data_IF_607457709161
#
_entry.id   IF_607457709161
#
_cell.length_a   1.000
_cell.length_b   1.000
_cell.length_c   1.000
_cell.angle_alpha   90.00
_cell.angle_beta   90.00
_cell.angle_gamma   90.00
#
_symmetry.space_group_name_H-M   'P 1'
#
loop_
_entity.id
_entity.type
_entity.pdbx_description
1 polymer ?
#
# COMPACT_ATOMS: atom_id res chain seq x y z
N UNK A 1 -11.81 -13.36 -1.88
CA UNK A 1 -12.14 -12.12 -2.27
C UNK A 1 -13.84 -11.80 -1.32
N UNK A 2 -13.60 -11.09 -0.01
CA UNK A 2 -13.94 -10.52 1.13
C UNK A 2 -14.99 -9.76 0.49
N UNK A 3 -16.35 -9.58 -0.45
CA UNK A 3 -17.08 -8.62 -1.33
C UNK A 3 -17.80 -8.00 0.08
N UNK A 4 -18.10 -8.77 1.21
CA UNK A 4 -18.57 -7.39 2.20
C UNK A 4 -17.85 -6.67 3.29
N UNK A 5 -16.56 -6.86 2.78
CA UNK A 5 -15.55 -5.76 3.71
C UNK A 5 -15.25 -4.66 3.04
N UNK A 6 -15.51 -4.76 1.58
CA UNK A 6 -15.14 -3.35 0.77
C UNK A 6 -16.38 -2.09 0.92
N UNK A 7 -15.69 -1.09 1.17
CA UNK A 7 -16.40 -0.04 1.49
C UNK A 7 -17.60 0.25 0.79
N UNK A 8 -19.04 0.31 1.04
CA UNK A 8 -20.15 0.90 0.90
C UNK A 8 -19.99 1.95 -0.34
N UNK A 9 -19.41 2.86 -0.13
CA UNK A 9 -19.31 4.04 -0.59
C UNK A 9 -18.74 3.98 -2.22
N UNK A 10 -17.82 2.35 -2.23
CA UNK A 10 -17.22 2.18 -3.63
C UNK A 10 -18.37 1.29 -4.29
N UNK A 11 -18.80 0.82 -3.84
CA UNK A 11 -20.08 -0.54 -4.06
C UNK A 11 -20.96 0.17 -4.65
N UNK A 12 -21.43 1.41 -4.55
CA UNK A 12 -22.57 2.88 -5.11
C UNK A 12 -21.97 2.89 -6.42
N UNK A 13 -21.09 2.89 -6.45
CA UNK A 13 -20.57 3.72 -7.89
C UNK A 13 -20.35 2.53 -8.85
N UNK A 14 -20.47 3.17 -10.36
CA UNK A 14 -20.41 2.16 -11.43
C UNK A 14 -19.16 2.61 -12.29
N UNK A 15 -18.13 2.06 -11.51
CA UNK A 15 -16.38 2.30 -11.82
C UNK A 15 -15.73 1.02 -11.74
N UNK A 16 -16.80 -0.05 -11.82
CA UNK A 16 -16.14 -1.45 -11.66
C UNK A 16 -15.84 -2.67 -12.75
N UNK A 17 -14.93 -3.17 -12.87
CA UNK A 17 -14.30 -4.07 -13.98
C UNK A 17 -13.74 -5.60 -13.46
N UNK A 18 -14.29 -6.32 -14.33
CA UNK A 18 -13.40 -7.56 -14.41
C UNK A 18 -11.75 -7.76 -14.15
N UNK A 19 -11.30 -8.94 -14.02
CA UNK A 19 -9.93 -9.61 -14.13
C UNK A 19 -10.38 -11.20 -14.20
N UNK A 20 -9.04 -11.67 -14.83
CA UNK A 20 -8.67 -13.16 -14.38
C UNK A 20 -7.83 -13.37 -13.77
N UNK A 21 -7.18 -14.47 -13.34
CA UNK A 21 -5.91 -15.38 -13.02
C UNK A 21 -4.65 -15.17 -14.16
N UNK A 22 -5.25 -15.22 -15.42
CA UNK A 22 -3.86 -15.46 -16.54
C UNK A 22 -3.72 -13.98 -16.68
N UNK A 23 -4.50 -12.65 -16.94
CA UNK A 23 -4.38 -11.77 -16.78
C UNK A 23 -4.83 -10.52 -16.02
N UNK A 24 -3.98 -9.41 -16.21
CA UNK A 24 -4.40 -8.20 -15.08
C UNK A 24 -4.65 -7.02 -16.10
N UNK A 25 -5.42 -7.25 -17.31
CA UNK A 25 -6.09 -6.93 -18.42
C UNK A 25 -7.33 -6.64 -17.97
N UNK A 26 -8.30 -5.07 -17.73
CA UNK A 26 -9.42 -4.91 -17.13
C UNK A 26 -10.28 -6.16 -18.16
N UNK A 27 -11.56 -6.05 -17.48
CA UNK A 27 -12.47 -6.80 -18.50
C UNK A 27 -14.12 -6.62 -18.32
N UNK A 28 -14.58 -6.28 -19.00
CA UNK A 28 -16.60 -5.88 -19.08
C UNK A 28 -17.09 -6.96 -18.59
N UNK A 29 -17.70 -6.93 -17.62
CA UNK A 29 -18.70 -7.69 -16.53
C UNK A 29 -19.36 -8.19 -18.00
N UNK A 30 -20.42 -7.21 -18.43
CA UNK A 30 -21.45 -7.63 -19.03
C UNK A 30 -20.89 -7.96 -21.02
N UNK A 31 -20.05 -8.39 -21.34
CA UNK A 31 -19.31 -8.40 -22.54
C UNK A 31 -18.20 -9.24 -23.00
N UNK A 32 -17.78 -9.55 -22.41
CA UNK A 32 -16.78 -10.45 -21.80
C UNK A 32 -15.71 -10.00 -22.69
N UNK A 33 -15.28 -8.75 -23.22
CA UNK A 33 -14.58 -8.10 -23.89
C UNK A 33 -13.56 -7.56 -23.01
N UNK A 34 -12.69 -6.90 -23.96
CA UNK A 34 -11.74 -5.53 -22.93
C UNK A 34 -12.50 -4.59 -21.81
N UNK A 35 -11.77 -4.43 -20.92
CA UNK A 35 -12.84 -3.44 -20.86
C UNK A 35 -10.88 -1.68 -20.82
N UNK A 36 -11.41 -0.60 -20.67
CA UNK A 36 -10.60 0.18 -20.08
C UNK A 36 -10.39 0.90 -18.95
N UNK A 37 -9.42 1.33 -18.38
CA UNK A 37 -9.62 2.13 -16.67
C UNK A 37 -9.89 3.66 -17.78
N UNK A 38 -9.70 4.04 -19.25
CA UNK A 38 -10.02 5.50 -19.12
C UNK A 38 -11.25 5.59 -20.02
N UNK A 39 -12.43 4.22 -20.29
CA UNK A 39 -13.34 4.59 -20.60
C UNK A 39 -14.99 4.35 -20.07
N UNK A 40 -15.42 4.91 -19.82
CA UNK A 40 -16.98 4.44 -18.71
C UNK A 40 -17.98 3.76 -19.18
N UNK A 41 -17.91 3.60 -20.59
CA UNK A 41 -18.59 2.64 -21.27
C UNK A 41 -18.49 1.70 -20.63
N UNK A 42 -17.27 1.21 -20.50
CA UNK A 42 -16.69 -0.47 -20.83
C UNK A 42 -16.82 -0.61 -18.84
N UNK A 43 -17.24 -0.21 -18.21
CA UNK A 43 -17.35 -0.05 -16.64
C UNK A 43 -18.60 -0.54 -15.92
N UNK A 44 -18.85 -1.16 -15.24
CA UNK A 44 -20.18 -1.48 -14.52
C UNK A 44 -20.64 -1.24 -13.36
N UNK A 45 -22.01 -1.68 -12.88
CA UNK A 45 -21.85 -1.53 -11.21
C UNK A 45 -21.03 -2.45 -10.42
N UNK A 46 -21.18 -2.73 -9.61
CA UNK A 46 -20.28 -3.01 -8.34
C UNK A 46 -21.09 -4.73 -8.37
N UNK A 47 -22.67 -4.75 -8.44
CA UNK A 47 -23.24 -6.19 -8.49
C UNK A 47 -23.14 -6.83 -9.70
N UNK A 48 -22.93 -6.46 -10.99
CA UNK A 48 -22.98 -6.88 -12.24
C UNK A 48 -21.46 -7.58 -12.13
N UNK A 49 -20.64 -6.81 -11.80
CA UNK A 49 -19.10 -7.30 -11.68
C UNK A 49 -19.40 -8.30 -10.73
N UNK A 50 -19.85 -8.67 -9.38
CA UNK A 50 -19.55 -9.46 -8.58
C UNK A 50 -20.20 -10.80 -9.12
N UNK A 51 -22.04 -10.97 -9.57
CA UNK A 51 -22.53 -11.50 -10.88
C UNK A 51 -21.40 -12.69 -11.59
N UNK A 52 -21.04 -11.58 -12.07
CA UNK A 52 -19.91 -11.66 -13.63
C UNK A 52 -19.09 -13.02 -12.88
N UNK A 53 -18.19 -12.30 -11.42
CA UNK A 53 -17.51 -13.83 -11.21
C UNK A 53 -18.28 -14.86 -10.43
N UNK A 54 -19.17 -14.59 -10.02
CA UNK A 54 -19.99 -15.87 -9.27
C UNK A 54 -20.04 -16.64 -10.44
N UNK A 55 -21.01 -16.12 -11.42
CA UNK A 55 -20.87 -17.34 -12.56
C UNK A 55 -19.80 -17.83 -13.17
N UNK A 56 -18.60 -17.35 -12.97
CA UNK A 56 -17.20 -17.72 -13.34
C UNK A 56 -16.87 -17.49 -14.53
N UNK A 57 -17.23 -16.59 -14.82
CA UNK A 57 -16.38 -15.81 -16.15
C UNK A 57 -15.17 -14.94 -15.95
N UNK A 58 -15.17 -14.28 -14.75
CA UNK A 58 -13.57 -13.95 -14.29
C UNK A 58 -13.11 -14.33 -12.62
N UNK A 59 -12.25 -13.57 -12.34
CA UNK A 59 -11.74 -14.26 -10.93
C UNK A 59 -11.62 -13.55 -9.99
N UNK A 60 -12.04 -11.85 -10.68
CA UNK A 60 -11.55 -11.00 -9.53
C UNK A 60 -13.04 -9.66 -10.17
N UNK A 61 -12.79 -9.09 -9.15
CA UNK A 61 -13.34 -7.39 -10.03
C UNK A 61 -12.46 -6.61 -9.32
N UNK A 62 -12.48 -5.15 -10.02
CA UNK A 62 -11.78 -4.43 -9.42
C UNK A 62 -12.35 -2.82 -9.61
N UNK A 63 -12.07 -2.05 -8.69
CA UNK A 63 -12.24 -0.58 -8.89
C UNK A 63 -11.42 0.51 -9.72
N UNK A 64 -12.42 1.53 -10.92
CA UNK A 64 -11.38 2.11 -11.69
C UNK A 64 -11.20 3.23 -11.14
N UNK A 65 -10.24 3.92 -10.87
CA UNK A 65 -9.76 5.39 -10.53
C UNK A 65 -10.91 6.30 -11.43
N UNK A 66 -11.29 7.26 -11.12
CA UNK A 66 -12.36 8.15 -12.69
C UNK A 66 -11.62 9.25 -12.35
N UNK A 67 -11.45 9.74 -11.53
CA UNK A 67 -10.70 11.31 -11.09
C UNK A 67 -11.93 12.26 -10.59
N UNK A 68 -12.52 11.83 -9.38
CA UNK A 68 -13.89 12.13 -8.78
C UNK A 68 -13.62 11.87 -7.27
N UNK A 69 -12.05 12.49 -6.87
CA UNK A 69 -12.48 12.27 -5.46
C UNK A 69 -11.52 11.35 -5.02
N UNK A 70 -11.64 10.13 -5.65
CA UNK A 70 -10.99 9.24 -5.18
C UNK A 70 -9.29 9.06 -5.09
N UNK A 71 -8.65 8.38 -4.36
CA UNK A 71 -6.76 8.45 -4.86
C UNK A 71 -6.45 6.63 -4.39
N UNK A 72 -5.96 6.13 -5.21
CA UNK A 72 -5.21 5.09 -4.90
C UNK A 72 -3.73 4.72 -4.77
N UNK A 73 -3.60 3.88 -3.88
CA UNK A 73 -1.85 3.93 -3.74
C UNK A 73 -1.74 2.15 -3.56
N UNK A 74 -0.91 1.69 -4.52
CA UNK A 74 -0.36 0.45 -4.45
C UNK A 74 0.88 0.78 -3.88
N UNK A 75 1.31 -0.30 -3.08
CA UNK A 75 2.72 -0.73 -2.36
C UNK A 75 2.84 -2.16 -2.76
N UNK A 76 3.84 -2.17 -3.75
CA UNK A 76 4.52 -3.25 -4.03
C UNK A 76 5.18 -4.13 -3.06
N UNK A 77 5.25 -4.74 -2.44
CA UNK A 77 6.36 -5.98 -1.55
C UNK A 77 6.36 -5.69 -0.10
N UNK A 78 5.06 -4.59 -0.30
CA UNK A 78 4.99 -4.19 1.54
C UNK A 78 5.08 -5.04 2.39
N UNK A 79 4.72 -6.80 1.94
CA UNK A 79 4.45 -7.95 2.86
C UNK A 79 4.49 -8.72 2.63
N UNK A 80 5.77 -9.52 3.44
CA UNK A 80 6.17 -10.96 3.42
C UNK A 80 6.44 -12.04 4.84
N UNK A 81 6.10 -12.88 4.35
CA UNK A 81 6.31 -13.80 5.80
C UNK A 81 5.68 -13.57 7.24
N UNK A 82 4.32 -12.88 7.23
CA UNK A 82 3.47 -12.00 8.60
C UNK A 82 4.33 -10.62 8.31
N UNK A 83 5.43 -10.00 8.04
CA UNK A 83 6.02 -8.60 8.85
C UNK A 83 5.81 -7.52 7.05
N UNK A 84 5.00 -6.53 7.57
CA UNK A 84 4.55 -5.31 6.69
C UNK A 84 5.60 -4.78 6.94
N UNK A 85 6.06 -4.18 5.89
CA UNK A 85 7.58 -3.28 5.44
C UNK A 85 7.18 -1.81 6.23
N UNK A 86 8.44 -1.71 7.04
CA UNK A 86 8.26 -0.30 6.98
C UNK A 86 7.47 0.97 6.14
N UNK A 87 7.99 1.03 4.81
CA UNK A 87 7.62 1.76 3.45
C UNK A 87 5.79 1.73 4.33
N UNK A 88 5.02 0.41 3.86
CA UNK A 88 3.87 0.18 4.15
C UNK A 88 3.55 0.77 5.38
N UNK A 89 3.97 0.13 6.68
CA UNK A 89 3.73 1.15 7.67
C UNK A 89 3.50 2.13 7.63
N UNK A 90 4.49 3.21 7.26
CA UNK A 90 4.82 4.65 7.36
C UNK A 90 3.46 4.93 6.45
N UNK A 91 3.33 4.45 5.49
CA UNK A 91 1.88 5.28 4.63
C UNK A 91 0.59 4.68 4.95
N UNK A 92 0.24 3.83 5.39
CA UNK A 92 -1.12 3.17 6.15
C UNK A 92 -1.29 4.30 6.87
N UNK A 93 -0.31 4.19 8.16
CA UNK A 93 -0.71 4.90 9.50
C UNK A 93 -0.82 6.56 9.17
N UNK A 94 -0.32 7.22 7.91
CA UNK A 94 -0.67 8.47 7.61
C UNK A 94 -1.71 8.34 6.91
N UNK A 95 -2.14 7.25 6.20
CA UNK A 95 -3.12 7.59 5.12
C UNK A 95 -4.18 7.26 6.00
N UNK A 96 -4.52 6.32 7.18
CA UNK A 96 -5.84 5.95 8.08
C UNK A 96 -7.07 5.94 7.30
N UNK A 97 -6.84 5.18 6.33
CA UNK A 97 -8.22 5.05 5.09
C UNK A 97 -7.81 3.53 4.61
N UNK A 98 -9.11 3.33 3.77
CA UNK A 98 -9.27 1.61 3.33
C UNK A 98 -7.78 1.04 3.21
N UNK A 99 -7.48 -0.31 3.82
CA UNK A 99 -6.29 -0.99 3.07
C UNK A 99 -6.41 -2.32 3.32
N UNK A 100 -6.60 -2.69 1.95
CA UNK A 100 -6.35 -3.95 1.81
C UNK A 100 -5.10 -4.81 1.19
N UNK A 101 -5.02 -5.79 1.79
CA UNK A 101 -3.95 -6.87 1.01
C UNK A 101 -4.36 -6.62 -0.91
N UNK A 102 -3.10 -6.47 -1.73
CA UNK A 102 -3.36 -6.75 -3.12
C UNK A 102 -3.39 -7.93 -3.43
N UNK A 103 -3.79 -8.52 -4.52
CA UNK A 103 -4.11 -9.89 -5.45
C UNK A 103 -3.14 -11.47 -5.04
N UNK A 104 -1.78 -10.42 -5.11
CA UNK A 104 -0.51 -11.37 -4.91
C UNK A 104 -0.36 -11.57 -3.24
N UNK A 105 -1.11 -10.85 -2.79
CA UNK A 105 -0.58 -10.78 -0.93
C UNK A 105 0.48 -10.32 -0.07
N UNK A 106 1.33 -9.73 -1.21
CA UNK A 106 2.60 -9.37 -0.96
C UNK A 106 2.28 -7.93 -0.71
N UNK A 107 1.83 -6.82 -1.68
CA UNK A 107 1.19 -5.79 -1.27
C UNK A 107 -0.10 -5.29 -0.88
N UNK A 108 -0.25 -4.00 -0.74
CA UNK A 108 -1.18 -3.32 -0.62
C UNK A 108 -2.02 -2.75 -1.45
N UNK A 109 -3.01 -2.30 -1.42
CA UNK A 109 -3.92 -0.92 -2.19
C UNK A 109 -4.40 -0.49 -1.05
N UNK A 110 -4.05 1.05 -0.87
CA UNK A 110 -4.48 2.20 -0.15
C UNK A 110 -5.78 2.81 -0.78
N UNK A 111 -7.40 2.89 -0.47
CA UNK A 111 -8.25 3.84 -1.03
C UNK A 111 -8.31 4.94 0.03
N UNK A 112 -8.19 6.39 -0.47
CA UNK A 112 -8.40 7.51 0.66
C UNK A 112 -9.28 8.82 -0.64
N UNK A 113 -9.97 9.84 0.04
CA UNK A 113 -10.58 10.69 -0.69
C UNK A 113 -9.38 11.97 -0.78
N UNK A 114 -9.30 12.86 -1.73
CA UNK A 114 -8.48 13.97 -1.74
C UNK A 114 -8.14 13.80 -3.53
N UNK A 115 -7.09 14.68 -3.80
CA UNK A 115 -6.74 15.25 -5.18
C UNK A 115 -5.24 14.93 -5.50
N UNK A 116 -4.91 14.50 -6.57
CA UNK A 116 -3.27 14.38 -7.11
C UNK A 116 -3.50 15.69 -7.96
N UNK A 117 -1.91 16.02 -8.07
CA UNK A 117 -1.79 17.77 -9.27
C UNK A 117 -1.52 16.88 -10.52
N UNK A 118 -1.49 15.23 -10.85
CA UNK A 118 -1.56 14.63 -12.12
C UNK A 118 -2.17 13.54 -11.83
N UNK A 119 -2.29 12.70 -13.06
CA UNK A 119 -2.91 11.54 -13.32
C UNK A 119 -2.80 10.05 -12.64
N UNK A 120 -1.34 9.82 -12.84
CA UNK A 120 -0.97 8.85 -11.71
C UNK A 120 0.85 8.86 -11.65
N UNK A 121 1.26 8.58 -10.93
CA UNK A 121 2.92 8.06 -10.95
C UNK A 121 3.38 7.11 -10.01
N UNK A 122 4.61 6.62 -10.64
CA UNK A 122 5.24 5.33 -9.36
C UNK A 122 6.53 5.68 -9.11
N UNK A 123 7.27 5.47 -8.41
CA UNK A 123 8.30 5.50 -7.67
C UNK A 123 9.61 4.06 -7.90
N UNK A 124 10.51 4.16 -7.47
CA UNK A 124 11.83 3.54 -7.35
C UNK A 124 11.43 2.84 -6.37
N UNK A 125 11.21 3.17 -5.40
CA UNK A 125 10.45 2.22 -4.07
C UNK A 125 9.48 1.80 -4.04
N UNK A 126 8.78 1.05 -5.36
CA UNK A 126 7.41 -0.03 -5.55
C UNK A 126 6.14 1.01 -4.69
N UNK A 127 6.42 2.33 -5.24
CA UNK A 127 5.01 2.88 -4.48
C UNK A 127 4.28 3.67 -5.51
N UNK A 128 3.15 3.10 -6.05
CA UNK A 128 2.33 3.55 -6.98
C UNK A 128 0.90 4.92 -6.89
N UNK A 129 0.69 5.81 -6.95
CA UNK A 129 -0.17 6.83 -6.49
C UNK A 129 -1.12 6.94 -8.03
N UNK A 130 -2.67 7.12 -7.97
CA UNK A 130 -3.50 7.09 -8.66
C UNK A 130 -4.78 7.91 -8.13
N UNK A 131 -5.10 8.70 -9.43
CA UNK A 131 -6.38 9.30 -9.32
C UNK A 131 -7.25 9.01 -10.54
N UNK A 132 -7.04 8.62 -11.74
CA UNK A 132 -7.63 8.06 -12.82
C UNK A 132 -6.62 7.06 -13.62
N UNK A 133 -6.76 6.57 -14.68
CA UNK A 133 -6.66 5.72 -15.80
C UNK A 133 -5.98 4.46 -15.05
N UNK A 134 -6.21 4.13 -14.03
CA UNK A 134 -5.93 3.48 -13.19
C UNK A 134 -7.34 2.24 -12.77
N UNK A 135 -6.82 0.75 -12.35
CA UNK A 135 -7.83 0.53 -11.74
C UNK A 135 -6.87 -0.81 -10.61
N UNK A 136 -7.28 -1.12 -9.50
CA UNK A 136 -7.11 -1.98 -8.57
C UNK A 136 -7.84 -3.17 -8.57
N UNK A 137 -7.30 -4.37 -8.59
CA UNK A 137 -8.01 -5.57 -8.20
C UNK A 137 -8.44 -5.43 -6.86
N UNK A 138 -9.77 -5.29 -6.76
CA UNK A 138 -10.38 -5.21 -5.37
C UNK A 138 -10.23 -6.57 -4.80
N UNK A 139 -9.82 -6.79 -3.31
CA UNK A 139 -9.84 -8.28 -3.11
C UNK A 139 -10.96 -8.10 -1.51
N UNK A 140 -11.04 -7.01 -1.22
CA UNK A 140 -11.99 -7.17 0.81
C UNK A 140 -11.00 -7.91 1.53
N UNK A 141 -9.27 -8.46 1.32
CA UNK A 141 -8.75 -8.33 2.18
C UNK A 141 -8.36 -7.35 3.33
N UNK A 142 -9.03 -6.55 4.46
CA UNK A 142 -8.70 -5.67 4.56
C UNK A 142 -8.16 -5.79 5.81
N UNK A 143 -6.54 -5.12 6.19
CA UNK A 143 -5.50 -5.42 7.16
C UNK A 143 -6.13 -4.11 8.10
N UNK A 144 -6.46 -3.41 7.73
CA UNK A 144 -6.51 -2.22 8.79
C UNK A 144 -7.64 -1.25 7.70
N UNK A 145 -8.21 0.08 8.80
CA UNK A 145 -9.37 1.06 8.54
C UNK A 145 -9.89 0.39 7.33
N UNK A 146 -11.11 -0.23 7.98
CA UNK A 146 -12.15 -0.52 6.88
C UNK A 146 -12.90 0.66 6.16
N UNK A 147 -12.46 1.52 6.27
CA UNK A 147 -13.54 3.18 5.78
C UNK A 147 -12.65 3.66 5.07
N UNK A 148 -12.96 4.72 3.90
CA UNK A 148 -12.17 5.24 3.09
C UNK A 148 -12.47 6.86 3.69
N UNK A 149 -11.38 7.29 3.86
CA UNK A 149 -11.32 8.86 5.12
C UNK A 149 -10.84 9.87 3.91
N UNK A 150 -11.11 10.91 3.86
CA UNK A 150 -10.55 12.15 3.17
C UNK A 150 -9.51 12.43 4.49
N UNK A 151 -8.03 12.37 3.37
CA UNK A 151 -7.08 12.98 4.20
C UNK A 151 -5.99 13.76 3.13
N UNK A 152 -6.95 15.15 2.05
CA UNK A 152 -5.35 15.69 1.81
C UNK A 152 -3.78 15.46 2.50
N UNK A 153 -4.03 15.74 3.37
CA UNK A 153 -2.87 16.00 4.36
C UNK A 153 -1.52 15.06 3.93
N UNK A 154 -2.04 13.83 4.18
CA UNK A 154 -1.28 12.70 4.06
C UNK A 154 -1.17 12.58 2.71
N UNK A 155 -1.83 13.05 1.79
CA UNK A 155 -1.50 12.98 0.18
C UNK A 155 -0.42 13.62 -0.31
N UNK A 156 -0.32 15.02 0.53
CA UNK A 156 0.21 15.79 -0.09
C UNK A 156 1.68 15.53 0.74
N UNK A 157 2.02 14.85 1.94
CA UNK A 157 3.13 14.61 2.88
C UNK A 157 3.42 13.47 2.04
N UNK A 158 2.92 12.66 1.42
CA UNK A 158 3.11 11.25 0.72
C UNK A 158 3.83 11.67 -0.85
N UNK A 159 3.20 12.84 -1.19
CA UNK A 159 3.77 12.96 -2.70
C UNK A 159 5.36 14.05 -2.30
N UNK A 160 5.22 14.74 -1.18
CA UNK A 160 6.46 15.31 -0.83
C UNK A 160 7.64 13.91 -0.60
N UNK A 161 7.53 13.34 0.24
CA UNK A 161 8.49 12.39 0.34
C UNK A 161 9.22 11.15 -0.16
N UNK A 162 8.05 10.74 -1.18
CA UNK A 162 8.20 9.61 -1.98
C UNK A 162 7.82 9.83 -3.90
N UNK A 163 7.74 11.28 -4.35
CA UNK A 163 7.48 11.51 -5.45
C UNK A 163 7.93 13.53 -5.59
N UNK A 164 8.89 13.99 -5.04
CA UNK A 164 10.03 15.19 -5.04
C UNK A 164 9.84 15.29 -6.36
N UNK A 165 9.73 14.88 -7.61
CA UNK A 165 9.61 15.87 -9.09
C UNK A 165 8.15 15.78 -8.97
N UNK A 166 7.54 14.92 -8.70
CA UNK A 166 6.17 15.71 -9.36
C UNK A 166 5.47 16.71 -8.85
N UNK A 167 6.48 17.68 -7.78
CA UNK A 167 6.04 18.60 -7.28
C UNK A 167 6.38 19.94 -8.25
N UNK A 168 7.37 19.74 -9.07
CA UNK A 168 8.24 20.80 -9.57
C UNK A 168 7.64 20.98 -11.15
N UNK A 169 6.08 20.10 -11.20
CA UNK A 169 5.84 19.81 -12.85
C UNK A 169 4.49 20.35 -11.87
N UNK A 170 3.73 20.64 -11.30
CA UNK A 170 2.58 21.40 -10.44
C UNK A 170 2.90 22.64 -10.36
N UNK A 171 2.11 23.50 -10.41
CA UNK A 171 1.58 25.07 -9.92
C UNK A 171 1.56 24.96 -8.50
N UNK A 172 1.16 24.22 -7.85
CA UNK A 172 1.07 23.94 -6.22
C UNK A 172 2.03 23.81 -5.56
N UNK A 173 3.29 23.08 -6.57
CA UNK A 173 4.46 22.54 -5.69
C UNK A 173 5.15 23.80 -5.82
N UNK A 174 4.76 25.05 -6.72
CA UNK A 174 5.86 26.24 -6.78
C UNK A 174 5.04 26.80 -5.51
N UNK A 175 4.23 26.84 -5.23
CA UNK A 175 4.06 27.29 -3.97
C UNK A 175 4.20 26.50 -2.33
N UNK A 176 4.46 25.43 -2.50
CA UNK A 176 4.47 24.78 -0.96
C UNK A 176 5.78 24.62 -0.94
N UNK A 177 6.97 24.80 -1.69
CA UNK A 177 8.16 24.74 -1.62
C UNK A 177 9.29 25.44 -0.57
N UNK A 178 8.86 25.53 0.61
CA UNK A 178 10.16 25.90 1.30
C UNK A 178 10.47 24.71 1.71
N UNK A 179 12.31 24.71 1.96
CA UNK A 179 11.90 23.17 2.40
C UNK A 179 12.61 23.44 3.80
N UNK A 180 12.22 23.49 4.73
CA UNK A 180 12.12 23.56 6.39
C UNK A 180 11.95 22.07 6.93
N UNK A 181 13.06 21.03 6.56
CA UNK A 181 13.36 19.51 7.10
C UNK A 181 12.72 19.70 8.62
N UNK A 182 11.70 19.08 9.24
CA UNK A 182 12.19 19.20 10.48
C UNK A 182 12.68 17.88 10.67
N UNK A 183 13.60 18.65 11.59
CA UNK A 183 14.86 17.51 12.33
C UNK A 183 13.99 16.55 13.12
N UNK A 184 14.58 15.15 12.55
CA UNK A 184 13.96 13.89 13.16
C UNK A 184 13.85 14.20 14.49
N UNK A 185 12.94 14.38 14.82
CA UNK A 185 12.62 13.92 16.74
C UNK A 185 12.73 12.66 16.63
N UNK A 186 13.26 12.07 17.28
CA UNK A 186 13.08 10.44 16.91
C UNK A 186 11.86 10.19 17.77
N UNK A 187 10.50 9.91 17.55
CA UNK A 187 9.18 9.73 17.79
C UNK A 187 8.89 8.23 17.01
N UNK A 188 9.05 7.45 17.69
CA UNK A 188 8.52 5.95 17.39
C UNK A 188 7.12 6.06 16.75
N UNK A 189 7.07 5.69 15.37
CA UNK A 189 6.12 5.78 14.87
C UNK A 189 5.21 4.66 15.64
N UNK A 190 3.91 4.49 16.02
CA UNK A 190 3.05 3.36 16.41
C UNK A 190 2.95 2.30 15.27
N UNK A 191 3.57 1.37 16.14
CA UNK A 191 3.17 0.43 15.33
C UNK A 191 1.94 -0.33 15.21
N UNK A 192 0.91 -0.92 13.36
CA UNK A 192 -0.13 -1.10 13.87
C UNK A 192 0.01 -2.73 14.82
N UNK A 193 -1.67 -2.47 15.47
CA UNK A 193 -1.33 -3.30 16.78
C UNK A 193 -1.41 -4.56 16.64
N UNK A 194 -1.63 -5.38 15.42
CA UNK A 194 -1.37 -6.50 15.11
C UNK A 194 -0.27 -6.91 14.24
N UNK A 195 0.71 -6.99 14.56
CA UNK A 195 2.02 -8.00 14.11
C UNK A 195 1.30 -10.12 14.08
N UNK A 196 1.35 -10.00 12.81
CA UNK A 196 1.28 -11.80 13.26
C UNK A 196 2.22 -11.94 13.55
N UNK A 197 1.97 -13.44 14.60
CA UNK A 197 3.01 -13.49 15.32
C UNK A 197 3.67 -14.45 14.35
N UNK A 198 5.39 -14.20 14.62
CA UNK A 198 6.02 -14.73 14.32
C UNK A 198 6.94 -15.98 15.15
N UNK A 199 6.87 -17.09 14.56
CA UNK A 199 7.02 -18.27 15.30
C UNK A 199 8.28 -18.59 15.45
N UNK A 200 8.67 -19.36 16.16
CA UNK A 200 9.93 -20.39 16.57
C UNK A 200 10.47 -20.82 14.81
N UNK A 201 11.44 -20.39 14.75
CA UNK A 201 12.05 -20.62 12.63
C UNK A 201 11.71 -19.55 12.04
N UNK A 202 11.00 -18.99 12.04
CA UNK A 202 10.79 -18.03 10.70
C UNK A 202 11.80 -16.83 11.60
N UNK A 203 11.71 -16.63 13.15
CA UNK A 203 12.11 -15.68 13.76
C UNK A 203 13.69 -14.35 12.79
N UNK A 204 14.48 -15.03 12.68
CA UNK A 204 15.92 -15.12 12.64
C UNK A 204 15.56 -14.32 10.90
N UNK A 205 14.82 -14.82 9.70
CA UNK A 205 14.82 -14.72 8.07
C UNK A 205 13.76 -13.27 8.68
N UNK A 206 12.65 -13.51 8.80
CA UNK A 206 12.06 -12.20 8.94
C UNK A 206 12.37 -11.10 9.63
N UNK A 207 12.87 -10.86 10.87
CA UNK A 207 14.20 -9.72 11.03
C UNK A 207 15.15 -9.38 10.48
N UNK A 208 15.77 -10.15 9.28
CA UNK A 208 16.81 -9.86 8.87
C UNK A 208 16.29 -9.23 7.52
N UNK A 209 15.30 -9.93 6.98
CA UNK A 209 14.36 -9.43 5.68
C UNK A 209 14.13 -7.97 6.09
N UNK A 210 13.67 -7.47 7.23
CA UNK A 210 12.88 -6.05 8.15
C UNK A 210 14.65 -5.27 8.15
N UNK A 211 15.49 -5.73 8.62
CA UNK A 211 16.77 -4.83 8.32
C UNK A 211 17.27 -4.50 7.38
N UNK A 212 17.15 -5.09 6.12
CA UNK A 212 17.47 -5.07 4.71
C UNK A 212 17.00 -4.17 3.84
N UNK A 213 15.56 -4.23 4.12
CA UNK A 213 14.39 -3.26 4.11
C UNK A 213 14.71 -1.72 4.21
N UNK A 214 14.63 -1.30 5.69
CA UNK A 214 15.53 -0.24 6.24
C UNK A 214 16.83 -0.08 5.81
N UNK A 215 17.69 -0.62 5.76
CA UNK A 215 19.10 -0.52 5.20
C UNK A 215 18.89 0.06 3.41
N UNK A 216 17.88 -0.17 2.60
CA UNK A 216 17.91 -0.27 1.50
C UNK A 216 17.33 1.32 1.22
N UNK A 217 16.48 1.95 2.40
CA UNK A 217 14.95 2.95 2.85
C UNK A 217 16.24 4.04 3.27
N UNK A 218 17.94 3.98 3.56
CA UNK A 218 19.09 4.87 3.83
C UNK A 218 18.97 4.99 5.55
N UNK A 219 17.72 3.60 6.29
CA UNK A 219 17.89 3.94 8.00
C UNK A 219 19.62 3.34 8.36
N UNK A 220 19.89 4.48 9.32
CA UNK A 220 20.93 4.64 10.04
C UNK A 220 20.93 3.11 11.31
N UNK A 221 22.25 2.58 11.43
CA UNK A 221 22.10 1.21 12.02
C UNK A 221 21.47 1.60 13.49
N UNK A 222 21.30 2.54 13.81
CA UNK A 222 20.59 2.47 15.59
C UNK A 222 19.32 2.82 15.13
N UNK A 223 18.47 3.48 14.63
CA UNK A 223 17.36 3.35 14.02
C UNK A 223 16.85 1.65 13.28
N UNK A 224 17.61 1.09 13.13
CA UNK A 224 17.33 -0.01 12.52
C UNK A 224 17.06 -1.38 13.67
N UNK A 225 18.49 -1.07 14.24
CA UNK A 225 18.19 -1.87 15.59
C UNK A 225 16.95 -1.33 16.44
N UNK A 226 16.31 -0.17 16.52
CA UNK A 226 15.37 -0.10 17.43
C UNK A 226 14.28 -0.30 16.96
N UNK A 227 14.11 -0.42 15.53
CA UNK A 227 13.03 -1.08 14.64
C UNK A 227 12.94 -2.45 14.67
N UNK A 228 14.32 -3.33 14.27
CA UNK A 228 14.37 -4.71 15.21
C UNK A 228 13.45 -5.21 16.43
N UNK A 229 14.28 -4.10 17.34
CA UNK A 229 13.70 -4.20 18.92
C UNK A 229 12.07 -4.66 19.23
N UNK A 230 11.44 -3.30 18.44
CA UNK A 230 10.02 -2.98 18.61
C UNK A 230 9.29 -4.12 17.82
N UNK A 231 9.68 -4.78 16.55
CA UNK A 231 9.47 -6.11 15.97
C UNK A 231 9.66 -7.11 16.59
N UNK A 232 10.49 -7.56 17.42
CA UNK A 232 10.59 -8.66 18.28
C UNK A 232 9.93 -8.90 19.12
N UNK A 233 9.66 -7.94 19.74
CA UNK A 233 9.18 -7.36 21.17
C UNK A 233 7.19 -7.70 20.64
N UNK A 234 7.05 -7.45 20.05
CA UNK A 234 5.52 -7.37 19.53
C UNK A 234 4.85 -8.36 18.20
N UNK A 235 6.23 -9.46 17.81
CA UNK A 235 5.89 -9.78 16.97
C UNK A 235 6.49 -11.49 16.97
N UNK A 236 7.42 -11.08 17.76
CA UNK A 236 8.09 -12.52 17.94
C UNK A 236 7.36 -13.63 18.76
N UNK A 237 7.47 -14.98 18.61
CA UNK A 237 6.83 -15.58 20.02
C UNK A 237 7.76 -17.44 19.84
N UNK A 238 8.73 -17.30 20.89
CA UNK A 238 8.84 -16.22 21.78
C UNK A 238 10.15 -15.22 21.15
N UNK A 239 10.22 -13.83 21.79
CA UNK A 239 11.37 -12.68 21.46
C UNK A 239 12.74 -13.56 21.29
N UNK A 240 13.41 -13.09 20.28
CA UNK A 240 15.08 -13.32 20.20
C UNK A 240 15.85 -12.33 20.72
N UNK A 241 16.48 -13.03 21.67
CA UNK A 241 17.98 -11.96 22.64
C UNK A 241 18.27 -10.98 21.65
N UNK A 242 18.27 -9.96 22.56
CA UNK A 242 18.89 -8.79 22.29
C UNK A 242 20.40 -8.69 21.19
N UNK A 243 21.08 -9.85 21.62
CA UNK A 243 22.61 -10.49 20.84
C UNK A 243 22.27 -10.44 19.17
N UNK A 244 21.02 -11.30 19.10
CA UNK A 244 21.28 -12.13 17.76
C UNK A 244 20.25 -10.52 16.98
N UNK A 245 19.62 -9.66 17.57
CA UNK A 245 18.53 -8.37 16.76
C UNK A 245 20.43 -7.57 16.02
N UNK A 246 21.25 -7.27 17.38
CA UNK A 246 22.44 -6.89 17.19
C UNK A 246 23.19 -7.43 15.78
N UNK A 247 23.22 -8.94 15.87
CA UNK A 247 24.32 -9.69 15.08
C UNK A 247 23.43 -9.70 13.20
N UNK A 248 21.83 -9.67 13.01
CA UNK A 248 21.13 -9.51 12.08
C UNK A 248 21.01 -7.61 11.69
N UNK A 249 21.17 -6.67 12.99
CA UNK A 249 21.70 -5.74 12.21
C UNK A 249 22.94 -5.56 11.51
N UNK A 250 24.16 -5.77 12.32
CA UNK A 250 25.28 -5.71 11.82
C UNK A 250 25.85 -6.54 10.36
N UNK A 251 24.75 -7.61 10.26
CA UNK A 251 25.05 -8.69 9.12
C UNK A 251 24.62 -7.57 8.11
N UNK A 252 23.49 -6.56 7.93
CA UNK A 252 22.64 -5.96 6.60
C UNK A 252 23.61 -4.83 6.53
N UNK A 253 24.04 -3.98 7.47
CA UNK A 253 24.91 -2.71 7.68
C UNK A 253 26.37 -2.59 7.48
N UNK A 254 27.17 -3.61 7.09
CA UNK A 254 28.40 -4.25 6.76
C UNK A 254 28.75 -4.01 5.33
N UNK A 255 27.91 -3.09 4.76
CA UNK A 255 27.95 -2.86 2.94
C UNK A 255 27.73 -1.15 2.90
N UNK A 256 28.47 -0.68 4.13
CA UNK A 256 28.41 0.96 3.66
C UNK A 256 28.63 0.43 1.83
N UNK A 257 27.92 1.61 1.13
CA UNK A 257 28.10 1.43 -0.22
C UNK A 257 29.06 3.12 -0.61
#
# INVERSE_FOLDING_TARGET
MNVKAIPTELQNLTQWVCATNASKAPMCAFRRSPASAVNPQTWSSFAAAIDAVADGFYDYIGFVFADNGYVGIDIDDGYQDGIISPLAVEIISRCKSYTEKSKSGRGFHIILKGDLPFKGKNNMAGVEIYKTARYFITTGDVVVYPEIRENQAAIDDILQRYFPQAEKDSEIGKRLYQPEWPQRTGGLIPLIPDYPSILEGGRNMSLTSLAGQLHTLGYGKEDILNELKICNREACKPPLKTSELRAICNSVTRYER
#
